data_IF_406882072492
#
_entry.id   IF_406882072492
#
_cell.length_a   1.000
_cell.length_b   1.000
_cell.length_c   1.000
_cell.angle_alpha   90.00
_cell.angle_beta   90.00
_cell.angle_gamma   90.00
#
_symmetry.space_group_name_H-M   'P 1'
#
loop_
_entity.id
_entity.type
_entity.pdbx_description
1 polymer ?
#
# COMPACT_ATOMS: atom_id res chain seq x y z
N UNK A 1 -5.62 -12.74 -4.48
CA UNK A 1 -5.57 -14.49 -3.78
C UNK A 1 -5.13 -14.22 -1.86
N UNK A 2 -6.11 -14.97 -1.60
CA UNK A 2 -6.15 -14.76 0.11
C UNK A 2 -5.74 -16.16 0.81
N UNK A 3 -4.66 -16.28 1.31
CA UNK A 3 -4.07 -17.48 1.85
C UNK A 3 -3.95 -17.89 3.58
N UNK A 4 -4.64 -18.16 4.11
CA UNK A 4 -4.63 -18.32 5.76
C UNK A 4 -3.18 -19.33 5.89
N UNK A 5 -2.46 -18.52 6.89
CA UNK A 5 -1.45 -19.22 7.50
C UNK A 5 -1.15 -19.16 8.77
N UNK A 6 -0.54 -20.48 9.23
CA UNK A 6 -0.12 -21.08 10.87
C UNK A 6 1.64 -20.55 10.92
N UNK A 7 1.51 -19.52 11.53
CA UNK A 7 2.92 -19.21 12.30
C UNK A 7 2.89 -20.19 13.09
N UNK A 8 3.73 -20.82 12.23
CA UNK A 8 4.43 -22.21 12.75
C UNK A 8 5.06 -21.95 14.46
N UNK A 9 5.74 -20.86 14.68
CA UNK A 9 6.43 -20.70 15.59
C UNK A 9 5.51 -19.81 17.13
N UNK A 10 4.45 -19.34 16.64
CA UNK A 10 3.23 -19.14 18.03
C UNK A 10 1.79 -19.31 17.57
N UNK A 11 1.46 -20.60 17.01
CA UNK A 11 0.36 -21.02 17.00
C UNK A 11 -0.80 -20.02 16.68
N UNK A 12 -0.73 -19.42 15.65
CA UNK A 12 -1.34 -17.70 15.16
C UNK A 12 -1.88 -17.79 13.96
N UNK A 13 -3.22 -17.26 13.65
CA UNK A 13 -3.21 -17.98 12.71
C UNK A 13 -3.23 -16.01 11.30
N UNK A 14 -2.33 -16.05 10.53
CA UNK A 14 -2.25 -14.72 9.53
C UNK A 14 -3.28 -15.01 8.54
N UNK A 15 -3.53 -14.32 7.54
CA UNK A 15 -4.07 -13.76 6.45
C UNK A 15 -3.46 -13.17 5.67
N UNK A 16 -2.91 -14.21 4.85
CA UNK A 16 -1.90 -13.14 3.53
C UNK A 16 -2.74 -13.34 2.75
N UNK A 17 -2.99 -11.58 2.19
CA UNK A 17 -3.43 -11.28 0.82
C UNK A 17 -2.78 -10.99 -0.45
N UNK A 18 -2.63 -11.75 -1.34
CA UNK A 18 -1.62 -11.16 -2.52
C UNK A 18 -2.80 -10.61 -3.33
N UNK A 19 -2.13 -9.53 -3.37
CA UNK A 19 -3.13 -8.17 -3.59
C UNK A 19 -1.51 -7.66 -5.33
N UNK A 20 -2.24 -7.82 -6.20
CA UNK A 20 -1.52 -7.43 -7.25
C UNK A 20 -1.93 -6.24 -7.82
N UNK A 21 -1.40 -5.05 -7.60
CA UNK A 21 -1.73 -3.98 -7.86
C UNK A 21 -1.14 -3.40 -9.56
N UNK A 22 -2.08 -3.49 -10.34
CA UNK A 22 -1.31 -2.67 -11.42
C UNK A 22 -0.52 -1.52 -10.84
N UNK A 23 0.65 -0.94 -11.13
CA UNK A 23 0.57 0.74 -11.27
C UNK A 23 0.20 1.01 -12.82
N UNK A 24 -0.55 1.72 -12.58
CA UNK A 24 -0.76 2.61 -13.88
C UNK A 24 0.62 3.06 -14.15
N UNK A 25 1.10 3.28 -15.45
CA UNK A 25 2.52 3.99 -15.10
C UNK A 25 1.83 5.37 -15.45
N UNK A 26 2.61 6.35 -15.24
CA UNK A 26 2.67 7.47 -15.71
C UNK A 26 1.82 7.76 -16.65
N UNK A 27 0.79 8.47 -17.06
CA UNK A 27 -0.09 8.47 -17.64
C UNK A 27 0.78 9.74 -18.99
N UNK A 28 0.60 8.95 -19.91
CA UNK A 28 1.28 9.61 -21.29
C UNK A 28 0.94 11.05 -21.15
N UNK A 29 1.48 12.11 -21.85
CA UNK A 29 1.13 13.69 -22.12
C UNK A 29 -0.21 13.41 -23.00
N UNK A 30 -0.66 12.33 -24.26
CA UNK A 30 -1.67 12.25 -24.80
C UNK A 30 -3.00 11.75 -23.72
N UNK A 31 -2.71 10.64 -23.24
CA UNK A 31 -3.76 10.86 -21.52
C UNK A 31 -4.24 11.94 -20.88
N UNK A 32 -2.91 12.38 -20.49
CA UNK A 32 -3.16 13.50 -19.83
C UNK A 32 -3.89 15.01 -20.74
N UNK A 33 -3.68 14.79 -21.65
CA UNK A 33 -4.25 15.62 -22.17
C UNK A 33 -5.58 15.62 -22.82
N UNK A 34 -5.92 14.21 -22.75
CA UNK A 34 -7.05 13.83 -23.41
C UNK A 34 -8.04 13.87 -21.67
N UNK A 35 -7.74 13.94 -20.46
CA UNK A 35 -8.24 14.14 -19.26
C UNK A 35 -8.72 15.85 -19.37
N UNK A 36 -6.97 16.95 -19.65
CA UNK A 36 -7.94 17.86 -19.90
C UNK A 36 -8.29 18.46 -20.42
N UNK A 37 -8.68 17.65 -21.63
CA UNK A 37 -9.86 18.33 -22.35
C UNK A 37 -11.62 17.84 -22.30
N UNK A 38 -11.87 16.50 -21.51
CA UNK A 38 -12.65 16.11 -20.88
C UNK A 38 -12.64 16.69 -19.72
N UNK A 39 -11.72 17.69 -18.57
CA UNK A 39 -12.18 18.19 -17.92
C UNK A 39 -12.59 20.15 -18.33
N UNK A 40 -12.18 20.17 -19.25
CA UNK A 40 -11.86 22.01 -20.07
C UNK A 40 -13.54 21.74 -20.95
N UNK A 41 -13.76 20.64 -21.27
CA UNK A 41 -15.12 20.09 -22.03
C UNK A 41 -16.37 20.38 -21.59
N UNK A 42 -15.96 19.58 -19.91
CA UNK A 42 -16.87 19.78 -19.04
C UNK A 42 -17.87 21.67 -19.32
N UNK A 43 -18.94 21.52 -19.65
CA UNK A 43 -19.66 22.75 -19.56
C UNK A 43 -20.68 22.52 -18.15
N UNK A 44 -20.07 23.37 -17.49
CA UNK A 44 -20.74 23.20 -16.12
C UNK A 44 -22.43 23.73 -16.48
N UNK A 45 -23.39 22.57 -16.51
CA UNK A 45 -24.86 22.80 -16.98
C UNK A 45 -25.89 23.74 -15.46
N UNK A 46 -25.99 25.16 -15.93
CA UNK A 46 -26.48 25.73 -15.23
C UNK A 46 -27.67 25.59 -14.16
N UNK A 47 -28.05 24.76 -14.98
CA UNK A 47 -29.66 24.10 -14.41
C UNK A 47 -29.54 22.69 -13.98
N UNK A 48 -28.44 22.13 -13.88
CA UNK A 48 -27.69 21.43 -13.17
C UNK A 48 -26.97 21.05 -12.54
N UNK A 49 -27.11 21.27 -11.01
CA UNK A 49 -26.16 21.27 -9.72
C UNK A 49 -24.52 20.00 -10.18
N UNK A 50 -23.93 20.21 -11.14
CA UNK A 50 -22.43 19.54 -10.97
C UNK A 50 -21.77 19.60 -10.26
N UNK A 51 -22.08 19.53 -9.19
CA UNK A 51 -21.53 19.68 -7.61
C UNK A 51 -20.37 18.76 -8.00
N UNK A 52 -19.23 19.12 -7.98
CA UNK A 52 -17.58 18.48 -8.01
C UNK A 52 -17.85 18.70 -6.58
N UNK A 53 -18.29 17.93 -5.65
CA UNK A 53 -18.11 17.32 -4.00
C UNK A 53 -16.89 16.82 -3.65
N UNK A 54 -16.23 17.61 -2.22
CA UNK A 54 -14.76 16.75 -2.11
C UNK A 54 -15.32 16.19 -1.27
N UNK A 55 -15.08 14.80 -1.39
CA UNK A 55 -15.57 13.89 -0.71
C UNK A 55 -14.67 13.32 0.27
N UNK A 56 -13.25 13.83 0.80
CA UNK A 56 -12.49 14.23 2.08
C UNK A 56 -11.20 15.01 1.55
N UNK A 57 -10.76 15.17 2.89
CA UNK A 57 -9.12 15.81 3.01
C UNK A 57 -8.08 14.79 3.68
N UNK A 58 -7.20 14.48 2.83
CA UNK A 58 -5.76 13.73 3.43
C UNK A 58 -4.81 14.63 3.80
N UNK A 59 -4.10 14.62 5.29
CA UNK A 59 -3.05 14.87 5.05
C UNK A 59 -1.74 13.98 5.29
N UNK A 60 -0.64 14.04 4.79
CA UNK A 60 0.04 12.88 4.68
C UNK A 60 1.65 13.09 5.14
N UNK A 61 2.11 12.89 6.24
CA UNK A 61 3.30 12.70 6.78
C UNK A 61 4.21 11.55 6.27
N UNK A 62 5.56 11.24 6.35
CA UNK A 62 6.06 10.02 5.47
C UNK A 62 7.24 10.21 6.33
N UNK A 63 7.56 9.19 6.56
CA UNK A 63 9.40 8.75 7.00
C UNK A 63 10.30 7.47 6.24
N UNK A 64 11.05 7.48 5.65
CA UNK A 64 10.87 6.28 4.81
C UNK A 64 12.98 6.10 5.60
N UNK A 65 12.94 4.84 5.56
CA UNK A 65 14.42 3.71 6.19
C UNK A 65 14.35 2.63 4.89
N UNK A 66 15.71 3.16 4.50
CA UNK A 66 16.11 1.89 3.32
C UNK A 66 17.78 1.23 4.15
N UNK A 67 17.39 -0.42 3.24
CA UNK A 67 18.69 -1.04 3.98
C UNK A 67 18.81 -1.60 2.46
N UNK A 68 19.75 -2.44 1.71
CA UNK A 68 19.72 -3.47 1.32
C UNK A 68 18.71 -4.45 0.67
N UNK A 69 18.33 -4.80 2.34
CA UNK A 69 17.26 -6.33 2.01
C UNK A 69 16.00 -5.47 2.26
N UNK A 70 15.93 -4.05 2.79
CA UNK A 70 14.22 -4.11 3.11
C UNK A 70 14.25 -2.03 3.25
N UNK A 71 13.11 -1.64 2.62
CA UNK A 71 12.36 0.03 2.91
C UNK A 71 11.17 -0.15 3.84
N UNK A 72 11.50 0.43 4.39
CA UNK A 72 10.07 0.58 5.95
C UNK A 72 9.72 2.29 5.70
N UNK A 73 8.51 2.34 5.25
CA UNK A 73 8.10 3.51 5.11
C UNK A 73 7.04 3.14 5.74
N UNK A 74 7.17 4.64 6.84
CA UNK A 74 6.07 4.84 8.02
C UNK A 74 5.22 6.32 7.44
N UNK A 75 4.08 6.15 7.43
CA UNK A 75 2.81 7.34 7.41
C UNK A 75 2.13 7.63 8.72
N UNK A 76 2.02 8.88 8.62
CA UNK A 76 1.01 9.36 9.73
C UNK A 76 -0.06 9.99 8.17
N UNK A 77 -1.14 9.02 8.82
CA UNK A 77 -2.30 10.26 7.54
C UNK A 77 -4.00 10.28 8.96
N UNK A 78 -3.33 11.68 8.16
CA UNK A 78 -5.01 12.50 9.15
C UNK A 78 -5.92 12.37 8.04
N UNK A 79 -6.71 12.10 8.25
CA UNK A 79 -8.02 11.80 7.26
C UNK A 79 -9.30 12.26 7.19
N UNK A 80 -9.74 13.13 6.66
CA UNK A 80 -11.72 13.47 6.92
C UNK A 80 -12.07 13.11 5.83
N UNK A 81 -13.79 12.23 5.87
CA UNK A 81 -14.17 11.97 4.90
C UNK A 81 -15.59 12.44 5.37
N UNK A 82 -15.85 13.66 4.28
CA UNK A 82 -17.11 14.44 4.23
C UNK A 82 -18.07 13.68 3.99
N UNK A 83 -18.21 12.34 3.25
CA UNK A 83 -19.41 11.33 3.16
C UNK A 83 -20.15 11.32 4.24
N UNK A 84 -19.25 10.67 5.62
CA UNK A 84 -19.34 9.97 6.71
C UNK A 84 -19.18 11.16 8.02
N UNK A 85 -18.89 12.16 7.74
CA UNK A 85 -18.12 12.94 8.65
C UNK A 85 -17.25 13.01 9.40
N UNK A 86 -16.89 11.79 8.98
CA UNK A 86 -15.68 11.06 10.15
C UNK A 86 -14.18 11.74 10.02
N UNK A 87 -13.23 12.17 10.34
CA UNK A 87 -11.99 12.40 10.93
C UNK A 87 -11.33 10.76 11.58
N UNK A 88 -10.27 10.25 10.98
CA UNK A 88 -9.36 9.49 11.16
C UNK A 88 -8.09 9.55 11.47
N UNK A 89 -7.39 9.57 12.35
CA UNK A 89 -5.81 9.54 12.28
C UNK A 89 -5.40 8.31 12.20
N UNK A 90 -4.72 7.75 11.48
CA UNK A 90 -3.79 6.39 11.49
C UNK A 90 -2.34 6.58 10.98
N UNK A 91 -1.65 5.25 11.76
CA UNK A 91 -0.56 5.40 11.34
C UNK A 91 -0.06 3.92 10.12
N UNK A 92 0.08 4.16 8.85
CA UNK A 92 0.28 3.42 8.20
C UNK A 92 1.79 2.95 7.86
N UNK A 93 1.92 1.44 8.43
CA UNK A 93 3.62 0.94 8.06
C UNK A 93 3.35 0.09 6.48
N UNK A 94 4.22 0.28 5.82
CA UNK A 94 4.30 0.05 4.51
C UNK A 94 6.25 -0.33 4.44
N UNK A 95 6.02 -1.92 4.61
CA UNK A 95 7.11 -2.54 4.12
C UNK A 95 7.59 -3.51 2.88
N UNK A 96 8.32 -2.84 2.15
CA UNK A 96 8.98 -3.81 0.76
C UNK A 96 10.28 -4.67 1.20
N UNK A 97 10.08 -5.95 1.00
CA UNK A 97 10.87 -7.17 1.12
C UNK A 97 11.82 -7.20 -0.09
N UNK A 98 13.00 -5.65 -0.17
CA UNK A 98 13.76 -5.79 -1.47
C UNK A 98 14.45 -6.91 -1.49
N UNK A 99 15.22 -7.80 -0.72
CA UNK A 99 16.04 -9.29 -1.02
C UNK A 99 15.10 -10.20 -1.42
N UNK A 100 14.13 -10.25 -1.26
CA UNK A 100 13.08 -11.43 -1.76
C UNK A 100 12.76 -10.90 -3.01
N UNK A 101 12.45 -9.37 -3.32
CA UNK A 101 11.90 -9.48 -4.81
C UNK A 101 13.19 -9.63 -5.47
N UNK A 102 14.49 -9.15 -5.31
CA UNK A 102 15.72 -9.44 -6.13
C UNK A 102 16.07 -11.48 -6.68
N UNK A 103 15.96 -11.86 -5.11
CA UNK A 103 16.06 -13.05 -5.30
C UNK A 103 14.66 -13.84 -6.31
N UNK A 104 13.17 -13.53 -6.35
CA UNK A 104 12.36 -13.81 -7.08
C UNK A 104 12.70 -13.55 -8.47
N UNK A 105 13.78 -12.42 -8.91
CA UNK A 105 13.46 -11.74 -9.91
C UNK A 105 14.70 -12.23 -11.02
N UNK A 106 15.90 -12.82 -10.31
CA UNK A 106 16.71 -13.07 -10.61
C UNK A 106 16.45 -14.67 -11.56
N UNK A 107 15.97 -15.19 -11.38
CA UNK A 107 15.43 -16.59 -12.38
C UNK A 107 15.89 -17.54 -11.62
N UNK A 108 16.91 -17.87 -10.98
CA UNK A 108 17.00 -19.04 -10.29
C UNK A 108 16.40 -18.82 -8.92
N UNK A 109 15.22 -19.47 -8.82
CA UNK A 109 14.08 -19.95 -7.72
C UNK A 109 14.92 -21.15 -6.82
N UNK A 110 15.31 -20.62 -5.79
CA UNK A 110 15.77 -21.59 -4.96
C UNK A 110 14.64 -21.70 -3.63
N UNK A 111 13.56 -22.39 -4.17
CA UNK A 111 12.28 -22.07 -3.33
C UNK A 111 12.48 -22.30 -1.99
N UNK A 112 13.14 -23.20 -1.47
CA UNK A 112 13.67 -23.39 -0.40
C UNK A 112 14.54 -22.19 0.62
N UNK A 113 15.24 -21.59 0.12
CA UNK A 113 15.79 -20.11 0.48
C UNK A 113 14.79 -19.11 0.49
N UNK A 114 13.68 -18.39 -0.74
CA UNK A 114 13.05 -17.61 -0.71
C UNK A 114 11.79 -18.18 0.50
N UNK A 115 11.77 -19.45 0.58
CA UNK A 115 10.54 -19.45 1.87
C UNK A 115 11.58 -19.50 3.15
N UNK A 116 12.56 -19.55 3.25
CA UNK A 116 13.10 -19.33 4.35
C UNK A 116 13.26 -17.86 5.34
N UNK A 117 13.80 -17.09 4.04
CA UNK A 117 13.91 -15.22 4.03
C UNK A 117 12.47 -14.79 3.99
N UNK A 118 11.42 -15.59 3.65
CA UNK A 118 10.30 -14.95 3.65
C UNK A 118 10.04 -15.46 5.18
N UNK A 119 9.70 -16.82 5.76
CA UNK A 119 9.94 -16.68 7.29
C UNK A 119 10.63 -15.82 7.99
N UNK A 120 12.27 -15.40 7.48
CA UNK A 120 12.72 -14.40 8.55
C UNK A 120 12.44 -13.26 8.57
N UNK A 121 11.40 -12.54 7.42
CA UNK A 121 10.92 -11.11 6.99
C UNK A 121 9.89 -11.69 8.25
N UNK A 122 8.82 -12.42 8.30
CA UNK A 122 8.07 -12.41 8.78
C UNK A 122 7.63 -12.71 10.58
N UNK A 123 9.17 -12.82 10.99
CA UNK A 123 9.40 -13.08 12.29
C UNK A 123 9.96 -11.39 13.04
N UNK A 124 10.97 -10.63 11.51
CA UNK A 124 10.83 -9.55 12.03
C UNK A 124 9.76 -8.21 12.44
N UNK A 125 8.88 -8.82 11.40
CA UNK A 125 7.72 -7.88 11.27
C UNK A 125 6.84 -8.42 13.05
N UNK A 126 6.86 -9.63 13.02
CA UNK A 126 6.30 -10.04 14.28
C UNK A 126 7.01 -9.36 15.65
N UNK A 127 8.45 -9.66 15.72
CA UNK A 127 8.83 -8.68 16.70
C UNK A 127 9.37 -7.47 16.79
N UNK A 128 9.29 -6.71 16.00
CA UNK A 128 9.08 -4.99 15.78
C UNK A 128 8.20 -4.10 15.96
N UNK A 129 6.73 -5.42 15.25
CA UNK A 129 5.95 -4.31 14.59
C UNK A 129 4.39 -4.66 15.12
N UNK A 130 4.42 -6.55 15.45
CA UNK A 130 3.08 -6.67 16.01
C UNK A 130 3.53 -7.30 17.37
N UNK A 131 4.21 -7.22 17.80
CA UNK A 131 4.69 -7.74 19.40
C UNK A 131 4.13 -6.58 20.36
N UNK A 132 3.10 -5.99 19.94
CA UNK A 132 3.02 -5.30 21.32
C UNK A 132 2.25 -5.36 22.66
N UNK A 133 2.92 -6.08 23.58
CA UNK A 133 2.25 -6.56 24.99
C UNK A 133 2.20 -7.39 24.63
N UNK A 134 3.31 -8.78 25.32
CA UNK A 134 2.23 -9.68 25.73
C UNK A 134 2.85 -9.64 27.46
#
# INVERSE_FOLDING_TARGET
MVADMLCVHKNLDLRLALCSKSTFSALSDDEMNSIRILINSAIPDPEVKGDYTIVGVWHNEFKSYKSPSLKLKVRNVDRFIFKTGTGEATIEINLKLRRLVSEIQDGEIDTDSIYNGFNDNLRLIWDHFLSWES
#
